data_IF_113758728103
#
_entry.id   IF_113758728103
#
_cell.length_a   1.000
_cell.length_b   1.000
_cell.length_c   1.000
_cell.angle_alpha   90.00
_cell.angle_beta   90.00
_cell.angle_gamma   90.00
#
_symmetry.space_group_name_H-M   'P 1'
#
loop_
_entity.id
_entity.type
_entity.pdbx_description
1 polymer ?
#
# COMPACT_ATOMS: atom_id res chain seq x y z
N UNK A 1 -17.88 -34.75 -29.76
CA UNK A 1 -17.04 -34.64 -29.31
C UNK A 1 -16.06 -33.30 -28.53
N UNK A 2 -16.61 -32.31 -27.49
CA UNK A 2 -15.67 -31.22 -27.30
C UNK A 2 -13.80 -31.84 -27.20
N UNK A 3 -12.87 -30.95 -27.25
CA UNK A 3 -11.38 -31.40 -27.03
C UNK A 3 -11.34 -30.45 -25.44
N UNK A 4 -10.65 -31.76 -24.92
CA UNK A 4 -10.36 -31.40 -23.82
C UNK A 4 -9.75 -29.95 -23.34
N UNK A 5 -8.70 -29.22 -24.51
CA UNK A 5 -8.05 -27.92 -24.37
C UNK A 5 -9.26 -27.08 -24.60
N UNK A 6 -9.81 -27.44 -24.89
CA UNK A 6 -11.73 -26.68 -25.67
C UNK A 6 -12.24 -26.40 -23.99
N UNK A 7 -12.89 -27.35 -23.33
CA UNK A 7 -12.89 -27.33 -21.84
C UNK A 7 -12.38 -26.79 -21.10
N UNK A 8 -10.91 -27.04 -21.11
CA UNK A 8 -10.02 -26.15 -20.15
C UNK A 8 -10.53 -24.57 -20.61
N UNK A 9 -10.19 -23.91 -21.86
CA UNK A 9 -10.21 -22.50 -22.26
C UNK A 9 -11.46 -21.93 -21.42
N UNK A 10 -12.79 -22.65 -21.61
CA UNK A 10 -13.86 -22.13 -21.01
C UNK A 10 -13.64 -21.87 -19.22
N UNK A 11 -13.39 -23.26 -19.06
CA UNK A 11 -12.91 -23.05 -17.36
C UNK A 11 -12.22 -21.81 -17.10
N UNK A 12 -11.54 -21.56 -17.69
CA UNK A 12 -10.26 -20.40 -17.62
C UNK A 12 -11.36 -19.48 -17.88
N UNK A 13 -11.81 -18.95 -18.88
CA UNK A 13 -12.93 -17.69 -19.06
C UNK A 13 -13.90 -17.49 -17.95
N UNK A 14 -14.87 -18.89 -17.50
CA UNK A 14 -15.44 -18.80 -16.52
C UNK A 14 -14.55 -18.43 -14.97
N UNK A 15 -13.43 -19.27 -15.09
CA UNK A 15 -12.76 -18.63 -13.64
C UNK A 15 -12.35 -16.77 -13.30
N UNK A 16 -11.96 -16.70 -14.94
CA UNK A 16 -11.97 -15.37 -15.01
C UNK A 16 -12.86 -14.03 -14.54
N UNK A 17 -13.91 -14.36 -15.16
CA UNK A 17 -15.42 -14.04 -14.61
C UNK A 17 -15.78 -13.98 -13.42
N UNK A 18 -15.59 -15.26 -12.90
CA UNK A 18 -15.73 -15.12 -11.20
C UNK A 18 -14.89 -14.68 -10.25
N UNK A 19 -13.31 -14.17 -10.72
CA UNK A 19 -12.67 -13.89 -9.76
C UNK A 19 -12.91 -12.07 -10.00
N UNK A 20 -13.13 -11.91 -11.14
CA UNK A 20 -13.94 -10.42 -11.57
C UNK A 20 -14.89 -10.15 -10.59
N UNK A 21 -15.65 -10.90 -10.39
CA UNK A 21 -16.99 -10.49 -9.85
C UNK A 21 -16.96 -10.45 -8.27
N UNK A 22 -16.05 -11.49 -7.68
CA UNK A 22 -15.67 -11.92 -6.61
C UNK A 22 -15.09 -10.32 -5.64
N UNK A 23 -13.92 -10.05 -6.94
CA UNK A 23 -12.98 -8.73 -6.34
C UNK A 23 -14.17 -7.09 -6.75
N UNK A 24 -15.42 -7.33 -7.80
CA UNK A 24 -16.03 -6.27 -7.57
C UNK A 24 -16.91 -6.21 -5.44
N UNK A 25 -17.56 -7.66 -5.59
CA UNK A 25 -18.29 -7.26 -4.55
C UNK A 25 -16.96 -7.28 -3.07
N UNK A 26 -15.63 -7.48 -2.92
CA UNK A 26 -14.78 -7.44 -2.03
C UNK A 26 -14.71 -6.01 -1.79
N UNK A 27 -14.28 -5.13 -3.12
CA UNK A 27 -14.84 -3.83 -3.06
C UNK A 27 -16.13 -2.94 -2.64
N UNK A 28 -17.01 -3.12 -2.93
CA UNK A 28 -18.54 -2.74 -2.86
C UNK A 28 -18.50 -3.09 -0.88
N UNK A 29 -18.09 -3.96 -0.40
CA UNK A 29 -17.92 -4.16 1.19
C UNK A 29 -17.07 -3.89 1.79
N UNK A 30 -15.77 -3.47 1.30
CA UNK A 30 -14.53 -3.00 1.75
C UNK A 30 -14.58 -1.89 2.20
N UNK A 31 -15.67 -0.40 1.71
CA UNK A 31 -15.66 0.91 2.22
C UNK A 31 -16.46 0.70 3.36
N UNK A 32 -17.61 -0.11 3.76
CA UNK A 32 -18.31 0.12 4.92
C UNK A 32 -17.65 -1.21 5.81
N UNK A 33 -17.24 -1.62 5.46
CA UNK A 33 -15.98 -2.34 6.81
C UNK A 33 -15.37 -1.37 7.29
N UNK A 34 -14.56 -0.51 6.39
CA UNK A 34 -13.33 0.76 7.25
C UNK A 34 -14.18 1.24 8.04
N UNK A 35 -15.54 1.69 7.74
CA UNK A 35 -16.52 2.57 8.05
C UNK A 35 -16.73 2.36 9.92
N UNK A 36 -16.95 0.55 9.78
CA UNK A 36 -17.76 0.71 11.05
C UNK A 36 -16.00 0.01 12.43
N UNK A 37 -15.07 -0.45 11.87
CA UNK A 37 -13.80 0.07 12.77
C UNK A 37 -13.44 0.88 13.30
N UNK A 38 -12.74 0.97 14.65
CA UNK A 38 -12.66 2.54 14.97
C UNK A 38 -11.09 2.81 14.70
N UNK A 39 -10.65 3.89 14.84
CA UNK A 39 -9.28 4.73 14.75
C UNK A 39 -8.11 3.77 14.34
N UNK A 40 -7.99 2.57 15.71
CA UNK A 40 -6.91 1.95 15.69
C UNK A 40 -6.89 0.43 14.93
N UNK A 41 -8.11 0.27 14.43
CA UNK A 41 -8.52 -0.99 14.07
C UNK A 41 -8.39 -0.67 12.44
N UNK A 42 -9.06 0.98 12.06
CA UNK A 42 -8.27 0.93 10.80
C UNK A 42 -7.09 0.91 10.01
N UNK A 43 -6.50 1.84 10.93
CA UNK A 43 -4.86 1.84 11.56
C UNK A 43 -4.08 0.51 11.36
N UNK A 44 -4.94 -0.31 11.83
CA UNK A 44 -4.01 -1.49 11.95
C UNK A 44 -4.20 -2.27 10.65
N UNK A 45 -5.64 -2.48 9.60
CA UNK A 45 -5.77 -2.58 8.85
C UNK A 45 -5.27 -1.82 7.76
N UNK A 46 -4.77 -0.77 8.09
CA UNK A 46 -4.32 -0.12 6.82
C UNK A 46 -2.52 -0.95 6.69
N UNK A 47 -1.83 -1.18 7.90
CA UNK A 47 -0.85 -1.30 8.04
C UNK A 47 -0.59 -2.53 7.81
N UNK A 48 -1.47 -3.93 7.97
CA UNK A 48 -1.32 -4.84 7.55
C UNK A 48 -1.34 -5.37 5.88
N UNK A 49 -2.42 -4.68 5.49
CA UNK A 49 -2.39 -3.97 4.08
C UNK A 49 -0.99 -3.61 3.26
N UNK A 50 -0.37 -2.52 3.61
CA UNK A 50 0.60 -1.99 3.10
C UNK A 50 1.60 -3.00 3.33
N UNK A 51 1.89 -3.85 4.69
CA UNK A 51 3.08 -5.09 4.60
C UNK A 51 2.60 -6.21 3.60
N UNK A 52 1.52 -6.35 3.81
CA UNK A 52 1.51 -7.63 2.51
C UNK A 52 1.83 -7.22 1.35
N UNK A 53 1.42 -5.76 0.34
CA UNK A 53 1.64 -5.35 -0.65
C UNK A 53 3.28 -5.42 -0.84
N UNK A 54 4.20 -4.51 0.16
CA UNK A 54 5.36 -4.49 0.43
C UNK A 54 5.27 -5.59 0.11
N UNK A 55 5.43 -6.71 1.01
CA UNK A 55 5.89 -8.48 0.85
C UNK A 55 5.68 -8.65 -0.60
N UNK A 56 5.16 -8.47 -1.39
CA UNK A 56 4.65 -9.35 -2.53
C UNK A 56 5.86 -8.23 -3.42
N UNK A 57 5.78 -6.95 -3.39
CA UNK A 57 6.59 -5.87 -4.31
C UNK A 57 7.81 -5.93 -3.96
N UNK A 58 8.36 -6.89 -2.96
CA UNK A 58 10.02 -6.61 -2.21
C UNK A 58 10.92 -7.10 -3.08
N UNK A 59 10.49 -8.48 -4.20
CA UNK A 59 11.10 -8.91 -4.67
C UNK A 59 11.21 -7.77 -6.29
N UNK A 60 10.30 -7.40 -6.66
CA UNK A 60 10.53 -6.50 -7.70
C UNK A 60 10.79 -5.21 -7.47
N UNK A 61 11.16 -4.29 -6.44
CA UNK A 61 11.77 -3.65 -5.64
C UNK A 61 12.94 -3.65 -5.42
N UNK A 62 13.82 -4.85 -4.60
CA UNK A 62 15.15 -4.97 -4.85
C UNK A 62 15.63 -5.48 -6.28
N UNK A 63 14.79 -5.79 -7.13
CA UNK A 63 15.41 -5.49 -8.60
C UNK A 63 15.40 -4.67 -9.11
N UNK A 64 14.81 -3.76 -9.18
CA UNK A 64 14.77 -2.52 -10.18
C UNK A 64 15.63 -1.24 -9.42
N UNK A 65 15.80 -1.10 -7.91
CA UNK A 65 16.34 -0.11 -6.84
C UNK A 65 17.56 -0.92 -6.67
N UNK A 66 17.81 -2.15 -6.53
CA UNK A 66 18.78 -2.97 -5.81
C UNK A 66 18.83 -3.06 -4.60
N UNK A 67 19.35 -3.54 -3.75
CA UNK A 67 19.16 -4.14 -2.41
C UNK A 67 19.44 -2.75 -1.44
N UNK A 68 18.47 -2.28 -0.36
CA UNK A 68 18.64 -1.04 0.01
C UNK A 68 20.43 -1.26 1.27
N UNK A 69 20.54 -0.17 0.92
CA UNK A 69 21.90 -0.28 1.14
C UNK A 69 22.03 0.11 2.79
N UNK A 70 22.14 -1.28 3.49
CA UNK A 70 22.05 -1.20 4.91
C UNK A 70 22.80 -0.41 5.94
N UNK A 71 23.80 0.57 5.33
CA UNK A 71 24.91 1.53 5.68
C UNK A 71 24.17 2.46 5.52
N UNK A 72 22.97 2.79 4.51
CA UNK A 72 21.76 4.05 4.39
C UNK A 72 21.97 5.04 5.53
N UNK A 73 22.03 6.03 5.50
CA UNK A 73 22.35 6.66 6.76
C UNK A 73 20.77 7.00 7.30
N UNK A 74 20.14 6.37 7.91
CA UNK A 74 18.73 6.78 8.56
C UNK A 74 18.62 7.81 8.87
N UNK A 75 18.00 9.26 7.89
CA UNK A 75 17.56 10.10 8.33
C UNK A 75 16.36 10.32 9.00
N UNK A 76 16.48 11.60 10.11
CA UNK A 76 15.64 12.23 10.76
C UNK A 76 14.38 12.17 9.98
N UNK A 77 13.43 12.39 10.54
CA UNK A 77 12.06 13.03 9.87
C UNK A 77 12.51 14.68 10.07
N UNK A 78 13.64 15.34 10.24
CA UNK A 78 13.51 16.87 10.07
C UNK A 78 14.59 17.08 8.71
N UNK A 79 15.50 15.63 8.88
CA UNK A 79 16.40 15.69 7.56
C UNK A 79 15.78 15.14 5.97
N UNK A 80 14.58 14.00 6.58
CA UNK A 80 13.84 13.66 5.42
C UNK A 80 12.84 15.50 4.68
N UNK A 81 12.51 15.94 5.45
CA UNK A 81 11.92 17.29 5.27
C UNK A 81 11.95 18.35 4.82
N UNK A 82 13.50 18.02 4.98
CA UNK A 82 14.23 19.26 4.31
C UNK A 82 14.56 18.86 3.35
N UNK A 83 14.99 17.89 3.06
CA UNK A 83 15.53 16.81 1.14
C UNK A 83 14.16 17.22 0.44
N UNK A 84 12.99 16.82 1.08
CA UNK A 84 11.87 16.86 0.55
C UNK A 84 11.46 18.47 0.00
N UNK A 85 11.69 19.34 0.98
CA UNK A 85 11.72 21.05 0.47
C UNK A 85 12.42 21.45 -0.50
N UNK A 86 13.82 20.53 -0.65
CA UNK A 86 14.85 21.10 -1.66
C UNK A 86 14.49 20.47 -3.05
N UNK A 87 13.73 19.45 -3.14
CA UNK A 87 12.80 19.14 -4.65
C UNK A 87 11.67 19.44 -4.76
N UNK A 88 11.69 20.57 -4.28
CA UNK A 88 10.22 21.67 -4.49
C UNK A 88 8.43 20.49 -3.61
N UNK A 89 8.81 19.53 -2.93
CA UNK A 89 7.81 19.54 -2.41
C UNK A 89 7.62 19.72 -0.46
N UNK A 90 6.61 20.58 -0.80
CA UNK A 90 6.52 21.25 0.35
C UNK A 90 6.03 20.40 0.96
N UNK A 91 6.14 20.08 2.33
CA UNK A 91 5.91 19.21 4.00
C UNK A 91 4.20 19.35 3.66
N UNK A 92 3.67 20.48 4.16
CA UNK A 92 2.43 20.68 4.30
C UNK A 92 1.72 20.26 3.04
N UNK A 93 1.87 20.02 2.14
CA UNK A 93 1.50 19.62 0.73
C UNK A 93 1.14 17.77 0.63
N UNK A 94 2.05 17.30 1.56
CA UNK A 94 2.51 15.80 1.89
C UNK A 94 1.76 15.36 2.93
N UNK A 95 0.81 14.93 2.72
CA UNK A 95 -0.26 13.87 3.82
C UNK A 95 0.93 13.38 4.80
N UNK A 96 1.99 12.50 4.50
CA UNK A 96 3.05 11.95 5.13
C UNK A 96 4.01 13.09 6.23
N UNK A 97 4.45 13.92 5.67
CA UNK A 97 5.31 14.96 6.34
C UNK A 97 4.29 15.48 7.21
N UNK A 98 2.82 16.37 6.60
CA UNK A 98 2.61 16.64 7.79
C UNK A 98 1.79 15.87 9.32
N UNK A 99 1.69 14.73 9.25
CA UNK A 99 1.65 13.85 10.09
C UNK A 99 2.77 13.51 11.19
N UNK A 100 3.88 13.62 10.44
CA UNK A 100 5.35 13.94 11.38
C UNK A 100 5.26 15.32 11.71
N UNK A 101 4.73 16.32 10.74
CA UNK A 101 5.19 18.16 11.72
C UNK A 101 4.03 17.87 13.02
N UNK A 102 2.98 17.23 13.00
CA UNK A 102 1.80 16.83 14.32
C UNK A 102 2.55 16.54 14.91
N UNK A 103 3.16 15.20 15.39
CA UNK A 103 3.36 14.71 16.16
C UNK A 103 4.45 14.94 16.80
N UNK A 104 5.58 15.90 16.33
CA UNK A 104 6.46 16.84 16.68
C UNK A 104 6.03 17.57 17.78
N UNK A 105 4.87 18.36 17.03
CA UNK A 105 4.19 19.65 17.67
C UNK A 105 3.77 19.16 18.97
N UNK A 106 2.86 18.14 19.26
CA UNK A 106 2.27 17.35 20.23
C UNK A 106 3.17 16.79 21.08
N UNK A 107 4.46 16.52 21.15
CA UNK A 107 5.81 16.23 21.62
C UNK A 107 6.48 17.10 22.88
N UNK A 108 6.47 18.54 21.96
CA UNK A 108 6.93 19.66 22.07
C UNK A 108 5.86 20.23 23.38
N UNK A 109 4.86 19.74 23.57
CA UNK A 109 3.93 20.58 24.10
C UNK A 109 3.82 19.75 25.86
#
# INVERSE_FOLDING_TARGET
MIPAITKLLIKIEQLEWDLAEVKKELEALQAPFMKSLTPEERLAAYSARTRAQNQRLRSLIEKALGKPDLNAETLTAEELQQLLLKEGINPEDNLGSRAIIEEREKRSE
#
